data_IF_686654438699
#
_entry.id   IF_686654438699
#
_cell.length_a   1.000
_cell.length_b   1.000
_cell.length_c   1.000
_cell.angle_alpha   90.00
_cell.angle_beta   90.00
_cell.angle_gamma   90.00
#
_symmetry.space_group_name_H-M   'P 1'
#
loop_
_entity.id
_entity.type
_entity.pdbx_description
1 polymer ?
#
# COMPACT_ATOMS: atom_id res chain seq x y z
N UNK A 1 10.18 -11.73 -10.73
CA UNK A 1 10.14 -12.42 -10.04
C UNK A 1 8.90 -13.12 -9.60
N UNK A 2 8.85 -14.39 -8.91
CA UNK A 2 7.25 -14.80 -8.86
C UNK A 2 6.88 -14.54 -6.92
N UNK A 3 6.05 -13.69 -7.30
CA UNK A 3 5.22 -13.62 -5.64
C UNK A 3 5.17 -14.22 -5.13
N UNK A 4 5.51 -13.96 -3.76
CA UNK A 4 5.26 -14.96 -2.27
C UNK A 4 4.12 -15.91 -2.37
N UNK A 5 4.00 -17.33 -1.87
CA UNK A 5 3.50 -18.32 -1.66
C UNK A 5 2.16 -17.11 -0.12
N UNK A 6 3.41 -16.56 1.17
CA UNK A 6 2.35 -16.10 1.94
C UNK A 6 1.69 -14.58 1.45
N UNK A 7 2.21 -13.89 0.47
CA UNK A 7 1.13 -12.91 -0.22
C UNK A 7 -0.13 -13.28 -1.10
N UNK A 8 0.42 -14.48 -1.72
CA UNK A 8 -0.57 -14.95 -2.33
C UNK A 8 -1.67 -15.38 -1.99
N UNK A 9 -1.35 -16.46 -0.89
CA UNK A 9 -2.42 -16.83 0.25
C UNK A 9 -3.07 -15.51 0.96
N UNK A 10 -2.82 -14.51 1.25
CA UNK A 10 -3.60 -13.12 2.05
C UNK A 10 -4.10 -12.66 1.19
N UNK A 11 -3.61 -12.39 -0.26
CA UNK A 11 -4.49 -11.88 -1.41
C UNK A 11 -5.58 -12.69 -1.82
N UNK A 12 -5.51 -13.72 -1.58
CA UNK A 12 -6.83 -15.18 -2.14
C UNK A 12 -7.49 -14.85 -0.98
N UNK A 13 -7.22 -14.40 0.58
CA UNK A 13 -7.95 -14.42 1.42
C UNK A 13 -8.58 -13.20 1.48
N UNK A 14 -8.11 -12.05 1.16
CA UNK A 14 -8.85 -10.53 0.91
C UNK A 14 -9.87 -10.79 -0.02
N UNK A 15 -9.40 -11.34 -1.10
CA UNK A 15 -10.49 -11.31 -2.51
C UNK A 15 -11.73 -12.40 -1.66
N UNK A 16 -11.71 -13.33 -1.61
CA UNK A 16 -12.52 -14.35 -0.70
C UNK A 16 -13.34 -13.60 0.71
N UNK A 17 -12.66 -12.96 1.34
CA UNK A 17 -13.70 -12.15 2.77
C UNK A 17 -14.37 -10.77 1.99
N UNK A 18 -13.96 -9.72 1.51
CA UNK A 18 -14.35 -9.06 0.32
C UNK A 18 -16.20 -9.59 -0.50
N UNK A 19 -15.45 -10.48 -1.24
CA UNK A 19 -16.58 -11.17 -1.82
C UNK A 19 -17.60 -11.73 -0.69
N UNK A 20 -17.60 -12.32 -0.41
CA UNK A 20 -18.46 -12.79 0.98
C UNK A 20 -19.24 -11.69 1.88
N UNK A 21 -18.42 -10.73 2.14
CA UNK A 21 -19.42 -9.40 2.56
C UNK A 21 -20.04 -8.31 1.67
N UNK A 22 -19.09 -8.17 0.50
CA UNK A 22 -20.17 -7.46 0.06
C UNK A 22 -20.81 -7.89 -1.17
N UNK A 23 -20.68 -9.00 -2.01
CA UNK A 23 -20.81 -9.72 -3.09
C UNK A 23 -20.66 -9.21 -4.28
N UNK A 24 -19.10 -8.66 -4.14
CA UNK A 24 -18.37 -8.12 -5.40
C UNK A 24 -17.00 -8.89 -5.13
N UNK A 25 -16.76 -8.95 -6.26
CA UNK A 25 -15.33 -10.46 -6.76
C UNK A 25 -14.14 -8.31 -7.10
N UNK A 26 -13.15 -8.74 -6.15
CA UNK A 26 -11.90 -7.55 -6.32
C UNK A 26 -10.65 -8.23 -7.80
N UNK A 27 -10.75 -7.72 -8.24
CA UNK A 27 -10.17 -7.40 -9.61
C UNK A 27 -8.69 -7.74 -9.83
N UNK A 28 -7.81 -7.33 -9.33
CA UNK A 28 -6.77 -6.41 -9.14
C UNK A 28 -6.16 -5.78 -10.02
N UNK A 29 -7.66 -4.82 -9.87
CA UNK A 29 -7.09 -3.60 -10.77
C UNK A 29 -7.67 -2.47 -9.58
N UNK A 30 -6.74 -1.65 -10.25
CA UNK A 30 -7.49 -0.21 -9.18
C UNK A 30 -8.81 0.56 -9.25
N UNK A 31 -9.84 -0.19 -10.10
CA UNK A 31 -11.45 -0.15 -10.31
C UNK A 31 -12.05 -0.56 -9.39
N UNK A 32 -11.31 -1.53 -8.70
CA UNK A 32 -11.92 -2.16 -7.28
C UNK A 32 -11.02 -1.96 -6.17
N UNK A 33 -10.76 -1.45 -5.76
CA UNK A 33 -10.06 -0.41 -4.59
C UNK A 33 -11.29 0.23 -3.98
N UNK A 34 -12.51 1.21 -4.59
CA UNK A 34 -13.17 1.83 -3.74
C UNK A 34 -14.40 0.38 -3.35
N UNK A 35 -14.41 -0.64 -3.58
CA UNK A 35 -14.84 -1.73 -2.69
C UNK A 35 -14.19 -2.20 -1.85
N UNK A 36 -12.88 -2.86 -1.92
CA UNK A 36 -12.39 -2.70 -0.79
C UNK A 36 -12.42 -1.25 0.52
N UNK A 37 -12.48 -0.28 -0.24
CA UNK A 37 -12.44 0.95 1.05
C UNK A 37 -13.78 0.68 1.65
N UNK A 38 -14.86 0.69 1.00
CA UNK A 38 -16.09 0.30 1.51
C UNK A 38 -16.30 -1.07 2.43
N UNK A 39 -15.67 -1.74 2.31
CA UNK A 39 -15.35 -3.05 3.29
C UNK A 39 -14.73 -2.38 4.26
N UNK A 40 -13.88 -1.76 4.26
CA UNK A 40 -12.91 -1.50 5.45
C UNK A 40 -13.91 -0.30 6.26
N UNK A 41 -14.45 0.34 5.44
CA UNK A 41 -15.63 0.90 6.97
C UNK A 41 -16.72 0.53 7.41
N UNK A 42 -17.28 -1.03 6.47
CA UNK A 42 -18.20 -1.35 7.19
C UNK A 42 -17.63 -2.20 8.63
N UNK A 43 -16.44 -1.66 9.20
CA UNK A 43 -16.05 -2.16 10.17
C UNK A 43 -15.87 -0.71 11.02
N UNK A 44 -17.20 0.15 11.98
CA UNK A 44 -17.21 0.61 12.85
C UNK A 44 -16.48 0.41 13.96
N UNK A 45 -15.36 1.41 14.35
CA UNK A 45 -14.05 0.92 15.10
C UNK A 45 -13.94 -0.15 15.52
N UNK A 46 -13.07 -0.93 14.56
CA UNK A 46 -12.76 -1.97 14.57
C UNK A 46 -11.66 -2.34 15.96
N UNK A 47 -12.13 -3.83 16.42
CA UNK A 47 -11.29 -4.13 17.54
C UNK A 47 -9.86 -4.39 17.21
N UNK A 48 -9.10 -4.41 18.06
CA UNK A 48 -7.11 -4.80 17.78
C UNK A 48 -7.03 -6.11 17.03
N UNK A 49 -8.09 -6.75 17.22
CA UNK A 49 -8.01 -8.58 17.41
C UNK A 49 -8.47 -8.45 15.25
N UNK A 50 -9.51 -7.51 15.20
CA UNK A 50 -10.30 -7.58 14.14
C UNK A 50 -9.18 -6.78 13.10
N UNK A 51 -8.40 -6.35 13.23
CA UNK A 51 -7.03 -5.24 12.11
C UNK A 51 -6.60 -6.25 12.05
N UNK A 52 -5.87 -6.98 12.95
CA UNK A 52 -4.59 -8.08 13.13
C UNK A 52 -4.99 -8.97 12.41
N UNK A 53 -6.49 -9.43 11.74
CA UNK A 53 -6.83 -10.16 10.90
C UNK A 53 -6.81 -9.63 9.61
N UNK A 54 -7.58 -8.51 9.37
CA UNK A 54 -7.74 -8.09 8.18
C UNK A 54 -6.95 -6.86 7.45
N UNK A 55 -6.05 -6.42 8.68
CA UNK A 55 -4.56 -5.85 7.39
C UNK A 55 -3.83 -6.62 6.73
N UNK A 56 -3.10 -7.84 7.42
CA UNK A 56 -2.44 -8.42 6.32
C UNK A 56 -2.91 -8.75 5.32
N UNK A 57 -4.28 -9.07 5.20
CA UNK A 57 -4.88 -9.72 3.33
C UNK A 57 -5.04 -8.29 3.36
N UNK A 58 -5.89 -7.80 3.42
CA UNK A 58 -6.49 -6.53 2.69
C UNK A 58 -4.63 -5.63 2.08
N UNK A 59 -3.96 -5.31 3.31
CA UNK A 59 -2.38 -4.90 2.83
C UNK A 59 -1.52 -5.67 1.15
N UNK A 60 -1.70 -7.22 2.00
CA UNK A 60 -1.02 -7.99 0.68
C UNK A 60 -1.88 -8.04 -0.36
N UNK A 61 -3.24 -7.82 -0.52
CA UNK A 61 -3.87 -7.89 -1.81
C UNK A 61 -3.39 -6.10 -2.16
N UNK A 62 -3.56 -5.23 -1.31
CA UNK A 62 -2.87 -4.19 -2.03
C UNK A 62 -1.53 -3.44 -2.77
N UNK A 63 -0.18 -3.99 -2.15
CA UNK A 63 0.49 -4.58 -2.24
C UNK A 63 0.85 -4.90 -3.32
N UNK A 64 -0.21 -6.28 -3.91
CA UNK A 64 0.32 -6.89 -4.92
C UNK A 64 -0.40 -6.59 -5.93
N UNK A 65 -1.45 -5.47 -6.11
CA UNK A 65 -1.95 -4.63 -7.53
C UNK A 65 -0.91 -3.55 -7.63
N UNK A 66 -0.28 -2.87 -6.51
CA UNK A 66 0.41 -1.74 -6.88
C UNK A 66 1.78 -2.74 -7.73
N UNK A 67 2.27 -3.43 -7.11
CA UNK A 67 3.26 -4.53 -7.57
C UNK A 67 3.19 -5.30 -9.01
N UNK A 68 1.96 -5.55 -9.62
CA UNK A 68 1.31 -5.73 -11.21
C UNK A 68 1.14 -4.39 -11.60
N UNK A 69 0.61 -3.19 -11.13
CA UNK A 69 0.36 -1.79 -12.00
C UNK A 69 2.34 -1.14 -12.34
N UNK A 70 3.57 -1.27 -11.23
CA UNK A 70 4.70 -0.44 -11.53
C UNK A 70 5.38 -1.46 -11.82
N UNK A 71 5.31 -2.71 -12.86
CA UNK A 71 6.29 -3.70 -13.53
C UNK A 71 7.47 -4.17 -12.69
N UNK A 72 8.11 -3.09 -11.92
CA UNK A 72 9.64 -3.20 -11.10
C UNK A 72 9.34 -3.23 -9.68
N UNK A 73 8.14 -3.43 -8.97
CA UNK A 73 8.09 -3.98 -7.95
C UNK A 73 8.28 -4.99 -7.14
N UNK A 74 8.79 -5.13 -6.04
CA UNK A 74 8.88 -6.38 -5.40
C UNK A 74 8.62 -6.29 -4.06
N UNK A 75 8.33 -7.73 -3.23
CA UNK A 75 8.23 -7.77 -2.12
C UNK A 75 9.39 -8.26 -1.36
N UNK A 76 9.47 -7.42 -0.24
CA UNK A 76 10.96 -8.08 0.96
C UNK A 76 10.05 -8.50 1.78
N UNK A 77 10.17 -9.68 1.90
CA UNK A 77 9.30 -10.49 3.01
C UNK A 77 10.45 -10.56 4.29
N UNK A 78 9.65 -10.25 5.91
CA UNK A 78 9.95 -10.92 6.73
C UNK A 78 9.52 -12.21 7.61
N UNK A 79 9.81 -13.19 7.75
CA UNK A 79 9.36 -14.41 8.34
C UNK A 79 8.36 -14.50 9.38
N UNK A 80 9.09 -13.39 10.89
CA UNK A 80 8.79 -13.37 11.73
C UNK A 80 7.47 -12.40 11.99
N UNK A 81 7.58 -11.35 11.46
CA UNK A 81 6.27 -10.03 11.35
C UNK A 81 6.27 -9.22 10.19
N UNK A 82 5.02 -8.99 10.20
CA UNK A 82 4.87 -8.45 8.92
C UNK A 82 4.77 -6.60 9.29
N UNK A 83 5.10 -6.18 10.40
CA UNK A 83 6.13 -5.26 10.25
C UNK A 83 7.15 -4.91 9.78
N UNK A 84 7.72 -6.18 9.57
CA UNK A 84 9.45 -5.62 8.31
C UNK A 84 8.76 -5.92 7.08
N UNK A 85 7.34 -6.52 6.45
CA UNK A 85 7.32 -6.76 5.16
C UNK A 85 7.22 -5.24 4.13
N UNK A 86 8.15 -5.24 2.68
CA UNK A 86 8.20 -3.87 2.34
C UNK A 86 7.85 -4.11 0.78
N UNK A 87 7.33 -3.30 0.40
CA UNK A 87 7.42 -3.35 -1.28
C UNK A 87 8.43 -2.40 -1.74
N UNK A 88 9.22 -3.08 -2.19
CA UNK A 88 10.03 -1.43 -3.30
C UNK A 88 10.66 -1.97 -4.74
N UNK A 89 11.19 -0.80 -5.17
CA UNK A 89 11.13 -0.58 -6.51
C UNK A 89 12.28 -0.56 -6.90
N UNK A 90 12.71 -1.54 -8.20
CA UNK A 90 14.48 -1.49 -8.61
C UNK A 90 14.78 -0.09 -9.46
N UNK A 91 13.72 0.42 -9.81
CA UNK A 91 14.12 1.73 -10.85
C UNK A 91 14.09 3.01 -9.89
N UNK A 92 13.24 3.16 -9.07
CA UNK A 92 13.30 4.24 -8.01
C UNK A 92 13.63 4.21 -6.59
N UNK A 93 14.49 5.10 -5.91
CA UNK A 93 14.37 4.74 -4.14
C UNK A 93 12.90 4.86 -3.71
N UNK A 94 11.85 4.03 -3.51
CA UNK A 94 10.39 3.93 -3.03
C UNK A 94 10.57 2.93 -2.22
N UNK A 95 10.28 2.76 -1.03
CA UNK A 95 9.69 1.33 -0.09
C UNK A 95 8.97 1.95 0.78
N UNK A 96 7.97 1.30 1.19
CA UNK A 96 6.80 1.07 2.11
C UNK A 96 6.00 0.00 2.90
N UNK A 97 5.63 -0.29 3.54
CA UNK A 97 4.54 -1.61 4.08
C UNK A 97 3.27 -1.33 3.96
N UNK A 98 2.66 -1.87 2.69
CA UNK A 98 1.66 -2.01 2.10
C UNK A 98 0.27 -2.44 3.35
N UNK A 99 0.73 -3.74 4.16
CA UNK A 99 0.30 -4.13 5.29
C UNK A 99 0.19 -2.53 6.29
N UNK A 100 0.75 -2.20 6.91
CA UNK A 100 0.51 -1.09 7.45
C UNK A 100 0.04 -0.02 6.82
N UNK A 101 -0.20 0.36 5.53
CA UNK A 101 -0.97 1.28 4.87
C UNK A 101 -2.14 0.39 4.84
N UNK A 102 -2.47 -0.63 5.15
CA UNK A 102 -4.17 -1.45 5.42
C UNK A 102 -4.26 -1.04 6.98
N UNK A 103 -3.30 -1.03 7.77
CA UNK A 103 -3.35 -0.67 9.39
C UNK A 103 -4.15 0.37 9.71
N UNK A 104 -3.67 1.69 8.80
CA UNK A 104 -3.94 3.07 8.55
C UNK A 104 -5.10 3.21 7.93
N UNK A 105 -5.62 2.82 7.29
CA UNK A 105 -7.21 2.92 6.53
C UNK A 105 -7.93 2.14 7.31
N UNK A 106 -7.82 0.85 8.20
CA UNK A 106 -8.65 0.49 9.02
C UNK A 106 -8.77 1.16 10.14
N UNK A 107 -7.88 1.69 10.98
CA UNK A 107 -8.09 2.76 11.82
C UNK A 107 -8.04 3.90 12.05
N UNK A 108 -7.98 4.78 10.47
CA UNK A 108 -7.93 6.51 10.44
C UNK A 108 -7.57 6.99 10.91
N UNK A 109 -6.26 6.61 11.04
CA UNK A 109 -5.23 6.98 10.98
C UNK A 109 -3.65 6.60 11.20
N UNK A 110 -2.59 7.51 11.45
CA UNK A 110 -1.14 7.40 11.17
C UNK A 110 -0.67 6.09 12.80
N UNK A 111 -0.29 5.30 11.96
CA UNK A 111 0.17 4.55 13.33
C UNK A 111 1.81 3.99 13.08
N UNK A 112 2.70 4.07 13.73
CA UNK A 112 3.77 4.27 14.53
C UNK A 112 4.26 2.82 13.81
N UNK A 113 5.72 1.81 13.77
CA UNK A 113 5.82 1.32 13.18
C UNK A 113 6.01 0.25 12.50
N UNK A 114 4.58 0.56 11.72
CA UNK A 114 4.57 -0.37 10.43
C UNK A 114 5.28 -0.19 9.56
N UNK A 115 5.87 1.24 9.35
CA UNK A 115 6.59 2.25 8.18
C UNK A 115 5.33 2.19 6.95
N UNK A 116 4.36 2.43 6.98
CA UNK A 116 3.29 2.35 5.78
C UNK A 116 3.50 3.94 5.58
N UNK A 117 4.43 4.82 5.81
CA UNK A 117 4.71 6.28 5.24
C UNK A 117 5.73 6.28 3.94
N UNK A 118 5.81 6.35 2.87
CA UNK A 118 6.74 6.30 1.79
C UNK A 118 7.85 6.86 2.22
N UNK A 119 9.03 5.78 1.90
CA UNK A 119 10.49 6.14 2.21
C UNK A 119 11.18 5.99 1.11
N UNK A 120 12.37 7.23 0.75
CA UNK A 120 12.57 7.46 -0.53
C UNK A 120 14.12 7.57 0.25
N UNK A 121 15.47 7.42 -0.51
CA UNK A 121 16.24 8.10 -0.36
C UNK A 121 17.04 9.50 0.24
N UNK A 122 17.37 10.36 0.76
CA UNK A 122 17.71 11.05 0.97
C UNK A 122 17.56 12.55 0.22
N UNK A 123 18.44 12.12 -0.89
CA UNK A 123 18.31 13.01 -2.36
C UNK A 123 17.04 12.96 -3.12
N UNK A 124 16.10 12.31 -2.80
CA UNK A 124 14.96 11.87 -3.26
C UNK A 124 13.71 12.34 -2.82
N UNK A 125 14.00 13.05 -1.54
CA UNK A 125 12.69 13.28 -0.67
C UNK A 125 11.61 14.47 -1.31
N UNK A 126 12.65 15.82 -1.24
CA UNK A 126 12.37 16.79 -2.12
C UNK A 126 11.56 16.44 -3.62
N UNK A 127 12.04 15.47 -4.25
CA UNK A 127 11.48 15.45 -5.62
C UNK A 127 10.12 14.10 -5.50
N UNK A 128 10.38 13.36 -4.30
CA UNK A 128 8.89 12.94 -4.01
C UNK A 128 7.56 13.85 -3.46
N UNK A 129 8.57 14.52 -2.47
CA UNK A 129 7.12 15.50 -1.76
C UNK A 129 6.96 16.75 -3.16
N UNK A 130 7.31 16.89 -4.05
CA UNK A 130 6.94 17.87 -5.26
C UNK A 130 6.09 16.89 -5.91
N UNK A 131 6.41 15.79 -6.33
CA UNK A 131 5.62 14.80 -7.12
C UNK A 131 3.88 15.31 -6.10
N UNK A 132 3.63 14.90 -5.01
CA UNK A 132 3.03 15.07 -4.56
C UNK A 132 2.07 16.46 -3.94
N UNK A 133 2.48 17.14 -4.11
CA UNK A 133 1.85 18.74 -4.51
C UNK A 133 1.47 19.04 -5.46
N UNK A 134 0.88 18.04 -6.45
CA UNK A 134 -0.20 17.78 -7.46
C UNK A 134 -1.46 17.98 -6.72
N UNK A 135 -1.64 17.03 -5.91
CA UNK A 135 -2.94 16.99 -4.66
C UNK A 135 -3.25 17.63 -3.53
N UNK A 136 -2.33 18.84 -3.50
CA UNK A 136 -2.72 19.84 -2.41
C UNK A 136 -2.76 19.62 -0.90
N UNK A 137 -4.12 20.18 -0.04
CA UNK A 137 -4.50 19.58 0.64
C UNK A 137 -5.14 18.53 0.62
N UNK A 138 -5.06 17.57 0.71
CA UNK A 138 -6.01 16.21 0.89
C UNK A 138 -6.82 16.49 2.59
N UNK A 139 -7.96 16.42 2.75
CA UNK A 139 -8.18 16.05 4.03
C UNK A 139 -7.96 14.75 4.42
N UNK A 140 -7.72 14.89 6.44
CA UNK A 140 -7.02 13.87 6.23
C UNK A 140 -8.23 12.51 6.85
N UNK A 141 -9.29 12.33 6.38
CA UNK A 141 -10.44 11.46 6.28
C UNK A 141 -9.95 10.71 4.69
N UNK A 142 -9.80 11.70 3.99
CA UNK A 142 -9.82 11.20 2.63
C UNK A 142 -8.43 10.66 2.04
N UNK A 143 -7.17 10.92 2.71
CA UNK A 143 -6.34 10.41 2.90
C UNK A 143 -6.13 8.64 3.65
N UNK A 144 -6.99 8.37 4.32
CA UNK A 144 -7.03 6.71 4.88
C UNK A 144 -8.01 6.31 3.83
N UNK A 145 -7.90 5.98 2.78
CA UNK A 145 -8.42 5.31 1.80
C UNK A 145 -7.04 4.58 1.21
N UNK A 146 -7.87 3.10 0.47
CA UNK A 146 -7.06 2.45 -0.82
C UNK A 146 -6.60 3.12 -1.85
N UNK A 147 -8.04 3.78 -2.04
CA UNK A 147 -7.86 4.68 -3.34
C UNK A 147 -6.80 5.64 -3.11
N UNK A 148 -7.02 6.49 -2.45
CA UNK A 148 -6.16 7.95 -2.30
C UNK A 148 -4.56 7.20 -2.02
N UNK A 149 -4.12 6.04 -1.41
CA UNK A 149 -2.97 6.26 -1.51
C UNK A 149 -2.21 5.07 -2.37
N UNK A 150 -3.08 4.73 -3.49
CA UNK A 150 -2.91 4.11 -4.54
C UNK A 150 -2.53 5.43 -5.52
N UNK A 151 -3.01 6.42 -5.43
CA UNK A 151 -3.01 7.90 -6.03
C UNK A 151 -1.64 8.67 -5.86
N UNK A 152 -1.33 8.52 -4.32
CA UNK A 152 -0.70 8.92 -4.01
C UNK A 152 1.26 8.35 -4.30
N UNK A 153 0.89 6.85 -4.61
CA UNK A 153 1.66 5.98 -4.30
C UNK A 153 2.27 6.52 -6.32
N UNK A 154 1.40 6.07 -6.92
CA UNK A 154 0.90 6.44 -8.51
C UNK A 154 2.15 7.53 -8.65
N UNK A 155 1.49 8.87 -8.40
CA UNK A 155 2.68 9.95 -8.35
C UNK A 155 4.40 9.89 -8.05
N UNK A 156 4.07 9.23 -6.95
CA UNK A 156 5.39 9.50 -6.00
C UNK A 156 6.14 8.80 -7.24
N UNK A 157 6.02 7.27 -7.47
CA UNK A 157 6.82 6.55 -8.21
C UNK A 157 6.72 7.22 -10.03
N UNK A 158 5.95 7.79 -10.54
CA UNK A 158 6.12 8.65 -11.34
C UNK A 158 6.86 9.64 -11.37
N UNK A 159 6.77 10.47 -10.22
CA UNK A 159 7.65 11.48 -10.15
C UNK A 159 9.41 11.29 -9.71
N UNK A 160 9.47 10.15 -9.52
CA UNK A 160 10.82 9.34 -8.93
C UNK A 160 11.51 9.09 -10.39
N UNK A 161 10.54 8.32 -11.31
CA UNK A 161 11.06 8.37 -12.63
C UNK A 161 11.48 8.93 -13.83
N UNK A 162 11.17 9.76 -13.78
CA UNK A 162 11.58 11.13 -14.93
C UNK A 162 12.54 11.49 -14.80
N UNK A 163 13.24 11.25 -13.44
CA UNK A 163 14.65 11.74 -13.51
C UNK A 163 15.71 11.02 -13.03
N UNK A 164 16.41 9.57 -14.23
CA UNK A 164 17.18 8.62 -13.34
C UNK A 164 18.34 9.27 -13.44
N UNK A 165 18.84 10.49 -13.46
CA UNK A 165 20.52 10.62 -13.40
C UNK A 165 20.97 10.82 -11.84
N UNK A 166 19.83 10.52 -10.72
CA UNK A 166 20.43 10.66 -9.56
C UNK A 166 19.82 9.05 -8.54
N UNK A 167 19.91 8.28 -9.20
CA UNK A 167 19.70 7.09 -8.39
C UNK A 167 20.47 7.12 -7.20
N UNK A 168 20.72 7.70 -6.10
CA UNK A 168 21.67 7.27 -5.07
C UNK A 168 21.35 5.92 -4.39
N UNK A 169 21.77 5.63 -3.38
CA UNK A 169 21.84 3.81 -2.57
C UNK A 169 20.21 3.68 -2.35
N UNK A 170 20.15 2.57 -2.69
CA UNK A 170 18.46 2.04 -2.32
C UNK A 170 18.26 2.19 -0.39
N UNK A 171 17.64 2.61 0.13
CA UNK A 171 17.11 2.60 2.09
C UNK A 171 17.00 1.16 1.96
#
# INVERSE_FOLDING_TARGET
METSDAVRDLTVACVTSVKNATGIVLDMTQDTLPVLDHYAELLDSPRDEIVSLLAPMSGAYFGELLRRQFDDGHWVIDTDDYTGWRLKFERCSLAFNPIGIAVEVLLGQDVSDWGARLKTAPEDEVRSQKALEVYGDVRDRDYYTFTVRFEAIEQAYLGLLNDPAGMGPKP
#
